data_IF_347655067298
#
_entry.id   IF_347655067298
#
_cell.length_a   1.000
_cell.length_b   1.000
_cell.length_c   1.000
_cell.angle_alpha   90.00
_cell.angle_beta   90.00
_cell.angle_gamma   90.00
#
_symmetry.space_group_name_H-M   'P 1'
#
loop_
_entity.id
_entity.type
_entity.pdbx_description
1 polymer ?
#
# COMPACT_ATOMS: atom_id res chain seq x y z
N UNK A 1 35.26 -18.98 -7.93
CA UNK A 1 34.29 -18.70 -6.94
C UNK A 1 33.55 -17.51 -6.81
N UNK A 2 32.27 -17.32 -6.77
CA UNK A 2 31.32 -16.03 -6.60
C UNK A 2 30.07 -16.60 -6.04
N UNK A 3 30.47 -16.69 -4.38
CA UNK A 3 29.13 -17.27 -3.73
C UNK A 3 29.51 -16.62 -2.62
N UNK A 4 29.39 -15.47 -2.61
CA UNK A 4 29.63 -14.84 -1.26
C UNK A 4 29.07 -13.43 -0.83
N UNK A 5 28.04 -13.44 -1.35
CA UNK A 5 26.69 -12.19 -1.21
C UNK A 5 25.40 -12.86 -1.74
N UNK A 6 25.27 -13.62 -1.59
CA UNK A 6 23.68 -13.91 -1.30
C UNK A 6 23.25 -13.64 -0.42
N UNK A 7 22.38 -12.46 -0.27
CA UNK A 7 21.75 -12.42 0.93
C UNK A 7 20.50 -13.30 1.13
N UNK A 8 20.45 -14.26 2.22
CA UNK A 8 19.63 -15.00 2.40
C UNK A 8 18.30 -14.62 2.21
N UNK A 9 17.45 -15.42 1.79
CA UNK A 9 15.70 -14.99 1.19
C UNK A 9 15.14 -14.58 2.55
N UNK A 10 15.61 -15.32 3.96
CA UNK A 10 14.62 -14.98 4.97
C UNK A 10 14.97 -13.19 5.08
N UNK A 11 16.33 -13.13 5.12
CA UNK A 11 17.28 -11.45 5.34
C UNK A 11 15.86 -10.51 4.97
N UNK A 12 15.95 -10.80 3.46
CA UNK A 12 15.24 -10.14 2.63
C UNK A 12 13.48 -10.24 2.70
N UNK A 13 13.36 -11.49 2.95
CA UNK A 13 11.96 -11.41 3.74
C UNK A 13 11.04 -10.68 4.76
N UNK A 14 12.15 -10.41 5.87
CA UNK A 14 12.39 -10.07 6.70
C UNK A 14 12.11 -8.15 6.80
N UNK A 15 12.98 -7.78 5.59
CA UNK A 15 13.32 -6.40 5.46
C UNK A 15 11.88 -5.83 4.77
N UNK A 16 11.45 -6.65 3.49
CA UNK A 16 9.91 -6.36 3.05
C UNK A 16 8.86 -6.50 4.09
N UNK A 17 8.49 -7.54 4.70
CA UNK A 17 7.79 -7.67 5.58
C UNK A 17 7.60 -6.66 6.47
N UNK A 18 9.16 -6.28 6.87
CA UNK A 18 9.69 -4.81 8.04
C UNK A 18 9.30 -3.50 7.48
N UNK A 19 9.55 -3.39 5.49
CA UNK A 19 9.09 -2.30 4.98
C UNK A 19 7.82 -1.97 5.47
N UNK A 20 6.84 -3.19 4.85
CA UNK A 20 5.36 -3.10 4.22
C UNK A 20 4.74 -2.42 5.81
N UNK A 21 4.74 -3.23 6.99
CA UNK A 21 4.10 -2.80 8.40
C UNK A 21 4.63 -1.82 8.57
N UNK A 22 6.07 -1.32 8.27
CA UNK A 22 6.28 0.18 8.73
C UNK A 22 6.41 1.20 7.93
N UNK A 23 5.59 1.03 6.91
CA UNK A 23 5.22 2.25 6.00
C UNK A 23 4.00 2.85 6.18
N UNK A 24 4.63 4.86 6.56
CA UNK A 24 3.49 5.39 6.88
C UNK A 24 3.71 6.45 5.77
N UNK A 25 2.62 6.81 5.12
CA UNK A 25 2.51 7.93 3.99
C UNK A 25 2.72 8.90 5.11
N UNK A 26 3.24 10.08 3.80
CA UNK A 26 3.50 11.87 4.61
C UNK A 26 2.53 12.31 4.53
N UNK A 27 1.85 13.23 5.70
CA UNK A 27 0.93 14.19 4.75
C UNK A 27 1.79 14.99 3.77
N UNK A 28 0.46 15.29 2.59
CA UNK A 28 0.83 16.43 1.42
C UNK A 28 2.35 15.71 0.78
N UNK A 29 2.73 14.26 0.42
CA UNK A 29 4.13 13.43 -0.18
C UNK A 29 2.66 13.53 -1.21
N UNK A 30 3.66 12.77 -2.55
CA UNK A 30 2.91 12.26 -3.88
C UNK A 30 1.83 10.66 -3.34
N UNK A 31 0.90 10.94 -2.88
CA UNK A 31 -0.09 9.94 -2.93
C UNK A 31 0.24 9.07 -4.33
N UNK A 32 0.39 8.92 -5.25
CA UNK A 32 0.56 8.28 -5.88
C UNK A 32 1.68 7.24 -6.20
N UNK A 33 3.17 8.45 -5.81
CA UNK A 33 3.97 8.09 -5.45
C UNK A 33 4.19 6.89 -4.62
N UNK A 34 3.58 7.11 -3.49
CA UNK A 34 3.34 5.81 -1.69
C UNK A 34 2.78 5.33 -2.26
N UNK A 35 1.54 5.41 -3.11
CA UNK A 35 0.36 3.95 -3.64
C UNK A 35 1.14 3.09 -4.30
N UNK A 36 1.82 3.80 -4.87
CA UNK A 36 2.70 2.60 -5.90
C UNK A 36 3.77 1.93 -5.14
N UNK A 37 4.54 2.88 -4.43
CA UNK A 37 5.36 1.93 -3.29
C UNK A 37 5.10 0.92 -2.42
N UNK A 38 3.51 1.05 -2.11
CA UNK A 38 2.91 0.53 -0.92
C UNK A 38 2.28 -1.32 -2.44
N UNK A 39 2.04 -1.13 -3.45
CA UNK A 39 1.43 -2.03 -4.22
C UNK A 39 3.07 -2.90 -4.60
N UNK A 40 4.04 -1.94 -4.94
CA UNK A 40 5.33 -2.97 -5.29
C UNK A 40 5.65 -3.58 -4.19
N UNK A 41 5.51 -3.41 -2.45
CA UNK A 41 6.10 -4.45 -1.51
C UNK A 41 5.27 -5.48 -1.92
N UNK A 42 3.56 -5.23 -1.77
CA UNK A 42 2.51 -6.34 -2.18
C UNK A 42 2.82 -7.48 -2.91
N UNK A 43 3.72 -6.83 -4.33
CA UNK A 43 4.29 -7.46 -5.77
C UNK A 43 5.36 -8.20 -4.70
N UNK A 44 6.46 -7.69 -4.28
CA UNK A 44 7.92 -8.46 -3.22
C UNK A 44 7.22 -9.16 -2.70
N UNK A 45 6.17 -9.39 -1.48
CA UNK A 45 6.02 -9.92 -0.58
C UNK A 45 5.47 -11.57 -1.10
N UNK A 46 4.76 -11.27 -2.46
CA UNK A 46 4.13 -12.76 -3.29
C UNK A 46 5.31 -13.28 -4.08
N UNK A 47 6.19 -12.50 -4.82
CA UNK A 47 7.36 -13.04 -5.40
C UNK A 47 8.24 -13.92 -4.21
N UNK A 48 8.20 -13.51 -2.84
CA UNK A 48 9.21 -14.19 -2.19
C UNK A 48 8.35 -15.17 -1.09
N UNK A 49 7.38 -15.40 -2.04
CA UNK A 49 6.58 -16.05 -1.33
C UNK A 49 6.57 -16.13 0.11
N UNK A 50 6.01 -15.20 0.81
CA UNK A 50 6.28 -14.12 2.07
C UNK A 50 4.75 -13.48 1.98
N UNK A 51 3.73 -14.18 1.16
CA UNK A 51 2.67 -13.65 0.93
C UNK A 51 1.26 -14.12 2.58
N UNK A 52 0.23 -12.78 2.29
CA UNK A 52 -0.55 -13.14 3.51
C UNK A 52 -1.35 -14.45 2.96
N UNK A 53 -2.39 -15.32 3.74
CA UNK A 53 -2.89 -16.07 3.19
C UNK A 53 -4.33 -15.29 2.83
N UNK A 54 -4.73 -14.12 3.45
CA UNK A 54 -6.15 -13.11 3.77
C UNK A 54 -5.82 -11.60 3.16
N UNK A 55 -6.23 -11.54 1.91
CA UNK A 55 -6.12 -10.57 1.17
C UNK A 55 -6.08 -9.21 2.10
N UNK A 56 -7.25 -9.21 2.89
CA UNK A 56 -7.72 -8.45 3.34
C UNK A 56 -6.55 -7.87 4.63
N UNK A 57 -5.22 -8.51 4.84
CA UNK A 57 -4.33 -8.12 5.74
C UNK A 57 -3.25 -6.87 4.80
N UNK A 58 -3.12 -7.48 3.53
CA UNK A 58 -2.65 -6.23 2.60
C UNK A 58 -3.61 -4.50 2.59
N UNK A 59 -4.94 -4.97 2.78
CA UNK A 59 -5.97 -3.84 2.54
C UNK A 59 -5.65 -3.19 4.29
N UNK A 60 -5.80 -3.69 4.78
CA UNK A 60 -5.40 -3.31 6.06
C UNK A 60 -4.16 -2.70 6.70
N UNK A 61 -3.33 -2.84 6.37
CA UNK A 61 -1.52 -2.53 6.40
C UNK A 61 -1.69 -1.30 5.29
N UNK A 62 -2.34 -1.32 4.32
CA UNK A 62 -2.16 0.29 3.31
C UNK A 62 -3.30 1.00 3.87
N UNK A 63 -4.83 0.48 4.43
CA UNK A 63 -5.00 1.65 5.08
C UNK A 63 -4.79 1.76 6.21
N UNK A 64 -4.15 1.43 7.22
CA UNK A 64 -3.20 2.08 8.59
C UNK A 64 -1.94 2.88 8.07
N UNK A 65 -1.65 2.61 6.60
CA UNK A 65 -0.64 3.57 6.52
C UNK A 65 -0.84 5.05 5.73
N UNK A 66 -1.90 4.99 5.65
CA UNK A 66 -2.45 6.30 5.05
C UNK A 66 -2.68 7.57 6.27
N UNK A 67 -1.94 8.69 5.84
CA UNK A 67 -2.10 9.78 6.62
C UNK A 67 -3.58 10.48 6.85
N UNK A 68 -3.66 10.90 8.21
CA UNK A 68 -5.36 11.22 8.88
C UNK A 68 -6.16 12.28 8.01
N UNK A 69 -5.40 12.61 6.71
CA UNK A 69 -6.46 13.37 5.83
C UNK A 69 -7.13 12.70 5.25
N UNK A 70 -7.03 11.00 5.19
CA UNK A 70 -7.27 10.06 4.17
C UNK A 70 -8.43 9.47 4.89
N UNK A 71 -9.07 9.85 6.39
CA UNK A 71 -9.61 8.93 7.14
C UNK A 71 -11.10 9.30 7.17
N UNK A 72 -11.63 10.06 6.12
CA UNK A 72 -13.12 10.31 5.62
C UNK A 72 -12.91 9.23 4.34
N UNK A 73 -12.26 9.09 3.69
CA UNK A 73 -11.74 8.10 2.64
C UNK A 73 -11.95 6.18 3.40
N UNK A 74 -11.31 6.07 4.17
CA UNK A 74 -11.23 4.68 5.17
C UNK A 74 -12.23 4.62 5.91
N UNK A 75 -12.75 5.17 6.12
CA UNK A 75 -14.45 5.62 6.42
C UNK A 75 -15.29 4.85 5.39
N UNK A 76 -15.26 5.72 4.06
CA UNK A 76 -15.73 5.02 2.93
C UNK A 76 -15.83 4.18 2.44
N UNK A 77 -14.37 3.21 2.37
CA UNK A 77 -14.43 2.45 2.12
C UNK A 77 -14.51 1.18 3.06
N UNK A 78 -14.51 1.29 4.09
CA UNK A 78 -14.78 0.69 5.10
C UNK A 78 -16.38 0.18 5.39
N UNK A 79 -17.30 1.11 5.07
CA UNK A 79 -18.78 1.34 4.93
C UNK A 79 -19.29 0.94 3.48
N UNK A 80 -18.94 1.26 2.38
CA UNK A 80 -19.50 0.48 1.42
C UNK A 80 -19.74 -0.61 0.84
N UNK A 81 -19.33 -1.98 1.67
CA UNK A 81 -19.42 -3.42 1.65
C UNK A 81 -19.09 -4.01 0.46
N UNK A 82 -18.12 -3.26 -0.95
CA UNK A 82 -17.32 -3.57 -1.45
C UNK A 82 -16.40 -4.76 -1.36
N UNK A 83 -16.17 -5.43 -2.52
CA UNK A 83 -15.57 -6.92 -2.01
C UNK A 83 -14.05 -6.35 -1.96
N UNK A 84 -13.57 -6.44 -0.60
CA UNK A 84 -12.42 -6.07 -0.10
C UNK A 84 -11.17 -6.87 -1.14
N UNK A 85 -10.88 -5.91 -1.99
CA UNK A 85 -9.82 -6.61 -2.92
C UNK A 85 -8.86 -5.64 -3.27
N UNK A 86 -7.70 -6.08 -3.71
CA UNK A 86 -6.62 -5.11 -3.43
C UNK A 86 -7.12 -3.93 -5.18
N UNK A 87 -7.36 -4.51 -6.13
CA UNK A 87 -8.00 -4.00 -7.35
C UNK A 87 -8.63 -2.59 -7.12
N UNK A 88 -9.74 -3.00 -6.01
CA UNK A 88 -10.91 -2.47 -5.45
C UNK A 88 -10.20 -1.16 -4.85
N UNK A 89 -9.13 -1.03 -3.86
CA UNK A 89 -8.93 -0.33 -3.66
C UNK A 89 -8.10 0.69 -4.12
N UNK A 90 -6.82 -0.24 -4.84
CA UNK A 90 -6.31 0.74 -6.03
C UNK A 90 -7.26 1.40 -7.17
N UNK A 91 -8.43 1.06 -7.12
CA UNK A 91 -9.32 1.93 -8.00
C UNK A 91 -9.91 2.93 -7.15
N UNK A 92 -10.72 2.99 -6.29
CA UNK A 92 -11.26 3.73 -5.39
C UNK A 92 -9.64 4.96 -4.96
N UNK A 93 -8.80 4.46 -4.73
CA UNK A 93 -7.73 5.40 -4.21
C UNK A 93 -7.54 6.33 -5.36
N UNK A 94 -7.39 5.79 -6.62
CA UNK A 94 -7.00 6.75 -7.94
C UNK A 94 -8.12 7.65 -8.34
N UNK A 95 -9.31 7.22 -7.91
CA UNK A 95 -10.70 8.06 -7.85
C UNK A 95 -10.23 8.96 -7.01
N UNK A 96 -9.95 9.03 -6.06
CA UNK A 96 -9.74 10.12 -4.89
C UNK A 96 -8.92 11.21 -4.59
N UNK A 97 -7.92 10.34 -5.10
CA UNK A 97 -6.41 11.13 -6.04
C UNK A 97 -6.51 11.99 -7.18
N UNK A 98 -7.49 11.51 -8.17
CA UNK A 98 -8.14 12.33 -9.15
C UNK A 98 -8.83 13.98 -8.75
N UNK A 99 -9.71 13.62 -7.91
CA UNK A 99 -10.47 14.39 -7.29
C UNK A 99 -9.87 15.70 -6.70
N UNK A 100 -8.75 14.88 -5.79
CA UNK A 100 -8.32 16.05 -4.74
C UNK A 100 -7.01 16.73 -5.94
N UNK A 101 -6.43 16.49 -6.88
CA UNK A 101 -6.03 17.14 -7.76
C UNK A 101 -6.61 18.33 -8.61
N UNK A 102 -7.85 18.33 -8.96
CA UNK A 102 -8.83 18.63 -9.42
C UNK A 102 -9.48 19.81 -8.70
N UNK A 103 -9.54 19.72 -6.87
CA UNK A 103 -9.79 21.24 -6.19
C UNK A 103 -8.45 21.67 -5.96
N UNK A 104 -7.55 21.48 -6.22
CA UNK A 104 -6.20 22.22 -6.36
C UNK A 104 -6.35 22.89 -7.17
N UNK A 105 -6.76 22.61 -8.45
CA UNK A 105 -6.82 23.46 -9.87
C UNK A 105 -8.15 24.22 -10.02
N UNK A 106 -8.87 24.32 -8.87
CA UNK A 106 -9.90 25.53 -9.25
C UNK A 106 -10.03 26.21 -7.73
N UNK A 107 -8.72 26.81 -7.44
CA UNK A 107 -8.16 27.31 -6.48
C UNK A 107 -6.80 27.93 -6.77
#
# INVERSE_FOLDING_TARGET
>A
MKELYAVPDQHIRYAVTKAFFGTRMIEGSSVQEDGVMMLSLVEKLKNLQADFDKEETYIDVILQSLPPSYDQFIINYNMNGLEKSLPELITCWSITMQRLQNLHRLY
#
